data_IF_907321154050
#
_entry.id   IF_907321154050
#
_cell.length_a   1.000
_cell.length_b   1.000
_cell.length_c   1.000
_cell.angle_alpha   90.00
_cell.angle_beta   90.00
_cell.angle_gamma   90.00
#
_symmetry.space_group_name_H-M   'P 1'
#
loop_
_entity.id
_entity.type
_entity.pdbx_description
1 polymer ?
#
# COMPACT_ATOMS: atom_id res chain seq x y z
N UNK A 1 -13.53 -23.88 8.03
CA UNK A 1 -13.92 -24.98 8.70
C UNK A 1 -14.88 -24.21 9.27
N UNK A 2 -14.43 -22.90 10.35
CA UNK A 2 -15.25 -22.53 11.37
C UNK A 2 -16.63 -21.68 10.23
N UNK A 3 -16.13 -21.15 9.17
CA UNK A 3 -16.95 -19.59 8.36
C UNK A 3 -17.87 -21.19 7.27
N UNK A 4 -17.07 -22.35 6.71
CA UNK A 4 -18.00 -22.99 6.35
C UNK A 4 -19.31 -23.80 7.30
N UNK A 5 -19.08 -23.71 8.54
CA UNK A 5 -19.73 -24.20 9.54
C UNK A 5 -20.84 -23.56 9.76
N UNK A 6 -20.80 -22.45 9.51
CA UNK A 6 -21.81 -21.59 9.97
C UNK A 6 -22.62 -21.12 9.15
N UNK A 7 -22.08 -21.22 7.86
CA UNK A 7 -22.79 -21.41 6.40
C UNK A 7 -23.49 -22.28 6.76
N UNK A 8 -23.39 -23.68 6.44
CA UNK A 8 -24.12 -24.95 6.50
C UNK A 8 -25.38 -24.98 7.76
N UNK A 9 -24.84 -24.42 8.83
CA UNK A 9 -26.14 -24.93 10.59
C UNK A 9 -25.99 -23.69 10.70
N UNK A 10 -26.04 -22.24 10.14
CA UNK A 10 -26.73 -21.20 11.06
C UNK A 10 -26.47 -20.59 12.56
N UNK A 11 -25.82 -21.92 12.97
CA UNK A 11 -25.64 -22.06 14.31
C UNK A 11 -24.13 -21.02 14.97
N UNK A 12 -24.72 -19.90 15.42
CA UNK A 12 -23.86 -18.58 15.82
C UNK A 12 -23.16 -19.21 17.16
N UNK A 13 -23.64 -19.96 18.13
CA UNK A 13 -22.97 -20.31 19.54
C UNK A 13 -21.92 -21.26 19.05
N UNK A 14 -22.18 -22.42 18.27
CA UNK A 14 -21.39 -23.16 17.59
C UNK A 14 -19.92 -22.69 16.87
N UNK A 15 -20.47 -21.37 16.21
CA UNK A 15 -19.32 -21.03 15.15
C UNK A 15 -18.83 -19.81 15.89
N UNK A 16 -19.35 -19.32 16.91
CA UNK A 16 -18.11 -18.17 17.93
C UNK A 16 -17.07 -19.23 18.90
N UNK A 17 -17.62 -20.39 19.23
CA UNK A 17 -17.01 -21.60 19.55
C UNK A 17 -15.45 -22.02 19.01
N UNK A 18 -16.01 -22.06 17.52
CA UNK A 18 -15.03 -22.63 16.30
C UNK A 18 -14.05 -21.22 16.23
N UNK A 19 -14.31 -20.04 16.08
CA UNK A 19 -13.33 -19.02 15.70
C UNK A 19 -12.30 -18.25 16.64
N UNK A 20 -11.16 -18.46 15.77
CA UNK A 20 -10.42 -17.95 16.47
C UNK A 20 -10.11 -16.45 17.21
N UNK A 21 -9.83 -15.86 18.48
CA UNK A 21 -10.10 -14.63 19.06
C UNK A 21 -9.55 -13.80 18.02
N UNK A 22 -8.55 -13.95 17.20
CA UNK A 22 -8.07 -12.60 16.28
C UNK A 22 -8.77 -12.35 14.67
N UNK A 23 -9.94 -13.09 14.76
CA UNK A 23 -11.15 -12.71 13.80
C UNK A 23 -11.78 -11.76 14.48
N UNK A 24 -11.94 -10.63 14.46
CA UNK A 24 -12.32 -9.28 15.07
C UNK A 24 -13.78 -9.09 14.69
N UNK A 25 -13.95 -8.76 13.16
CA UNK A 25 -14.72 -8.29 12.52
C UNK A 25 -16.04 -9.41 12.49
N UNK A 26 -15.58 -10.80 11.93
CA UNK A 26 -16.61 -11.88 12.31
C UNK A 26 -17.20 -11.98 13.63
N UNK A 27 -16.35 -12.01 14.45
CA UNK A 27 -16.61 -12.49 16.09
C UNK A 27 -17.98 -11.07 16.30
N UNK A 28 -17.49 -9.82 15.95
CA UNK A 28 -18.49 -8.74 16.39
C UNK A 28 -19.81 -9.01 15.63
N UNK A 29 -19.44 -9.15 14.55
CA UNK A 29 -21.40 -9.75 13.61
C UNK A 29 -21.95 -11.02 14.78
N UNK A 30 -21.53 -12.11 14.39
CA UNK A 30 -22.20 -12.99 15.45
C UNK A 30 -22.82 -12.57 16.71
N UNK A 31 -21.69 -11.79 17.35
CA UNK A 31 -22.23 -11.54 18.50
C UNK A 31 -23.14 -10.31 18.58
N UNK A 32 -23.67 -9.70 17.87
CA UNK A 32 -24.61 -8.77 17.38
C UNK A 32 -25.71 -9.08 16.91
N UNK A 33 -25.59 -10.46 16.27
CA UNK A 33 -26.63 -11.25 15.40
C UNK A 33 -27.11 -12.02 16.52
N UNK A 34 -26.31 -12.68 17.25
CA UNK A 34 -26.84 -13.12 18.59
C UNK A 34 -27.92 -12.87 19.72
N UNK A 35 -27.28 -11.05 19.94
CA UNK A 35 -28.26 -10.53 20.55
C UNK A 35 -29.52 -10.11 19.84
N UNK A 36 -29.30 -9.53 18.97
CA UNK A 36 -30.82 -9.09 17.90
C UNK A 36 -30.03 -9.54 16.31
N UNK A 37 -31.13 -11.00 16.45
CA UNK A 37 -31.47 -11.78 15.16
C UNK A 37 -32.05 -10.86 14.01
N UNK A 38 -31.60 -10.72 12.88
CA UNK A 38 -32.19 -10.04 12.03
C UNK A 38 -31.84 -8.73 11.82
N UNK A 39 -31.68 -7.71 12.51
CA UNK A 39 -30.89 -6.50 12.35
C UNK A 39 -29.37 -6.25 12.35
N UNK A 40 -29.05 -6.79 11.04
CA UNK A 40 -28.15 -6.70 10.19
C UNK A 40 -27.42 -5.59 10.72
N UNK A 41 -27.95 -4.31 10.50
CA UNK A 41 -27.20 -3.28 10.28
C UNK A 41 -26.26 -2.45 11.45
N UNK A 42 -27.03 -3.23 12.37
CA UNK A 42 -26.81 -3.25 14.23
C UNK A 42 -25.38 -4.42 13.81
N UNK A 43 -25.43 -5.35 13.28
CA UNK A 43 -23.99 -6.03 13.27
C UNK A 43 -23.47 -5.72 12.24
N UNK A 44 -23.52 -5.35 11.29
CA UNK A 44 -22.18 -4.31 10.65
C UNK A 44 -21.72 -2.77 11.37
N UNK A 45 -22.51 -2.26 12.04
CA UNK A 45 -22.34 -1.68 13.21
C UNK A 45 -20.97 -1.98 14.18
N UNK A 46 -21.40 -3.06 14.41
CA UNK A 46 -20.79 -3.59 15.76
C UNK A 46 -19.08 -3.89 15.15
N UNK A 47 -18.80 -4.22 13.68
CA UNK A 47 -17.50 -3.65 13.50
C UNK A 47 -16.54 -3.09 14.12
N UNK A 48 -15.38 -2.80 14.65
CA UNK A 48 -14.50 -1.54 15.05
C UNK A 48 -14.64 -0.46 13.17
N UNK A 49 -14.84 0.68 13.46
CA UNK A 49 -14.71 1.57 12.69
C UNK A 49 -14.04 1.49 11.65
N UNK A 50 -12.70 1.44 12.18
CA UNK A 50 -11.33 1.52 11.31
C UNK A 50 -11.72 0.48 10.04
N UNK A 51 -12.42 -0.95 10.68
CA UNK A 51 -12.75 -1.97 9.51
C UNK A 51 -13.47 -1.96 8.89
N UNK A 52 -14.44 -0.99 9.36
CA UNK A 52 -16.07 -0.83 8.75
C UNK A 52 -15.42 0.16 6.90
N UNK A 53 -15.03 1.19 7.56
CA UNK A 53 -14.46 2.25 6.58
C UNK A 53 -13.40 1.52 5.48
N UNK A 54 -12.44 0.37 5.89
CA UNK A 54 -11.91 -0.66 5.19
C UNK A 54 -12.66 -1.25 3.78
N UNK A 55 -14.27 -1.09 3.71
CA UNK A 55 -14.25 -1.64 2.84
C UNK A 55 -14.75 -1.18 2.06
N UNK A 56 -15.41 0.27 2.37
CA UNK A 56 -15.83 1.95 1.26
C UNK A 56 -14.49 1.76 0.77
N UNK A 57 -13.47 2.07 1.43
CA UNK A 57 -12.17 2.62 0.71
C UNK A 57 -11.61 1.32 -0.36
N UNK A 58 -12.01 -0.14 -0.15
CA UNK A 58 -11.57 -0.88 -0.74
C UNK A 58 -12.32 -0.92 -2.42
N UNK A 59 -13.49 -0.77 -2.00
CA UNK A 59 -14.42 -0.28 -3.20
C UNK A 59 -14.01 0.92 -4.17
N UNK A 60 -13.56 2.27 -3.08
CA UNK A 60 -13.29 3.44 -4.10
C UNK A 60 -11.71 2.67 -4.74
N UNK A 61 -10.94 2.16 -4.62
CA UNK A 61 -9.42 1.53 -5.01
C UNK A 61 -9.98 0.49 -5.90
N UNK A 62 -10.99 -0.15 -5.98
CA UNK A 62 -11.02 -0.84 -7.13
C UNK A 62 -11.76 -0.47 -8.25
N UNK A 63 -12.45 0.80 -8.02
CA UNK A 63 -13.26 1.74 -9.10
C UNK A 63 -11.74 2.64 -9.92
N UNK A 64 -11.14 3.10 -9.06
CA UNK A 64 -9.66 4.57 -8.91
C UNK A 64 -8.84 3.16 -10.31
N UNK A 65 -8.37 1.95 -9.74
CA UNK A 65 -7.62 0.94 -10.32
C UNK A 65 -8.28 0.57 -11.75
N UNK A 66 -9.85 0.46 -11.96
CA UNK A 66 -9.91 0.26 -13.17
C UNK A 66 -9.70 0.87 -14.07
N UNK A 67 -10.07 2.40 -13.28
CA UNK A 67 -10.35 3.88 -14.33
C UNK A 67 -8.56 4.00 -14.65
N UNK A 68 -7.42 4.12 -13.91
CA UNK A 68 -6.44 4.15 -14.28
C UNK A 68 -6.05 2.84 -15.12
N UNK A 69 -6.17 1.75 -14.81
CA UNK A 69 -5.75 0.46 -15.86
C UNK A 69 -6.40 0.71 -17.29
N UNK A 70 -7.65 1.57 -17.51
CA UNK A 70 -8.82 1.83 -18.87
C UNK A 70 -8.12 3.29 -19.34
N UNK A 71 -7.38 4.54 -18.23
CA UNK A 71 -6.36 5.57 -18.56
C UNK A 71 -5.23 5.04 -19.74
N UNK A 72 -4.14 4.04 -18.91
CA UNK A 72 -3.04 3.71 -19.44
C UNK A 72 -3.19 3.04 -20.87
N UNK A 73 -4.64 2.10 -21.09
CA UNK A 73 -4.75 1.51 -22.23
C UNK A 73 -5.28 2.47 -23.40
N UNK A 74 -5.69 3.11 -23.35
CA UNK A 74 -6.26 4.17 -24.50
C UNK A 74 -5.66 5.35 -24.74
N UNK A 75 -4.59 5.95 -23.47
CA UNK A 75 -3.63 6.85 -23.66
C UNK A 75 -2.41 7.05 -23.60
N UNK A 76 -2.19 5.69 -23.28
CA UNK A 76 -0.53 5.29 -23.17
C UNK A 76 0.16 5.70 -21.09
N UNK A 77 1.74 5.87 -21.56
CA UNK A 77 1.65 6.13 -19.98
C UNK A 77 2.94 7.01 -20.53
N UNK A 78 3.42 8.17 -21.81
CA UNK A 78 4.02 9.06 -21.82
C UNK A 78 3.81 10.19 -21.74
N UNK A 79 2.60 10.46 -22.07
CA UNK A 79 2.31 12.21 -22.05
C UNK A 79 0.59 12.61 -21.39
N UNK A 80 0.32 13.50 -20.93
CA UNK A 80 -1.19 13.77 -19.86
C UNK A 80 -1.81 13.68 -21.17
N UNK A 81 -2.60 13.82 -21.11
CA UNK A 81 -3.71 14.37 -22.27
C UNK A 81 -4.68 15.16 -22.03
N UNK A 82 -5.72 15.87 -23.24
CA UNK A 82 -6.55 16.77 -22.56
C UNK A 82 -7.71 16.22 -21.90
N UNK A 83 -8.33 16.93 -20.76
CA UNK A 83 -9.02 15.94 -20.00
C UNK A 83 -8.57 15.39 -18.94
N UNK A 84 -7.85 14.85 -18.96
CA UNK A 84 -6.69 14.67 -17.34
C UNK A 84 -7.03 15.53 -16.33
N UNK A 85 -6.91 14.96 -15.19
CA UNK A 85 -6.76 15.84 -13.75
C UNK A 85 -5.26 15.96 -13.23
N UNK A 86 -4.57 17.22 -13.12
CA UNK A 86 -3.33 17.67 -12.47
C UNK A 86 -3.64 18.33 -11.63
N UNK A 87 -2.84 18.30 -10.60
CA UNK A 87 -2.51 18.94 -9.08
C UNK A 87 -2.37 20.36 -9.53
N UNK A 88 -3.45 21.77 -9.56
CA UNK A 88 -3.12 23.18 -9.71
C UNK A 88 -1.77 23.14 -8.91
N UNK A 89 -0.36 23.78 -9.25
CA UNK A 89 0.55 24.56 -8.24
C UNK A 89 0.18 25.85 -9.20
N UNK A 90 -0.29 26.60 -8.12
CA UNK A 90 -0.40 27.82 -8.04
C UNK A 90 0.50 28.79 -8.36
N UNK A 91 1.29 28.73 -9.58
CA UNK A 91 2.00 30.08 -10.22
C UNK A 91 1.54 29.98 -11.75
N UNK A 92 0.37 30.60 -11.73
CA UNK A 92 0.28 32.15 -12.42
C UNK A 92 -0.78 32.71 -12.41
N UNK A 93 -0.63 34.08 -12.19
CA UNK A 93 -1.29 35.20 -11.79
C UNK A 93 -2.53 35.77 -13.16
N UNK A 94 -3.88 35.32 -12.87
CA UNK A 94 -4.57 36.17 -13.94
C UNK A 94 -5.65 34.91 -14.70
N UNK A 95 -6.64 33.96 -13.98
CA UNK A 95 -7.68 33.56 -14.53
C UNK A 95 -8.29 33.28 -13.12
N UNK A 96 -8.98 33.76 -12.49
CA UNK A 96 -9.98 33.23 -11.09
C UNK A 96 -10.96 32.99 -11.68
N UNK A 97 -11.53 32.28 -12.55
CA UNK A 97 -12.65 31.93 -12.62
C UNK A 97 -13.39 29.99 -12.93
N UNK A 98 -12.34 29.78 -12.69
CA UNK A 98 -12.56 28.12 -12.54
C UNK A 98 -12.25 27.35 -11.45
N UNK A 99 -12.08 27.98 -10.38
CA UNK A 99 -11.74 27.52 -8.92
C UNK A 99 -13.10 27.04 -8.50
N UNK A 100 -13.79 25.79 -8.52
CA UNK A 100 -15.15 25.17 -7.87
C UNK A 100 -14.59 25.03 -6.58
N UNK A 101 -14.75 26.35 -5.79
CA UNK A 101 -14.82 26.11 -3.98
C UNK A 101 -16.09 25.56 -3.68
N UNK A 102 -16.59 24.18 -3.48
CA UNK A 102 -17.92 23.43 -3.00
C UNK A 102 -17.93 24.03 -1.86
N UNK A 103 -17.70 25.16 -1.43
CA UNK A 103 -18.61 25.32 0.13
C UNK A 103 -20.02 24.87 0.20
N UNK A 104 -19.99 23.76 1.05
CA UNK A 104 -21.49 23.24 1.51
C UNK A 104 -21.73 23.70 3.06
N UNK A 105 -22.60 24.92 2.92
CA UNK A 105 -22.91 25.34 4.07
C UNK A 105 -23.59 24.25 5.42
N UNK A 106 -22.69 24.09 6.32
CA UNK A 106 -23.45 23.18 7.42
C UNK A 106 -24.37 24.21 8.27
N UNK A 107 -25.67 23.50 7.89
CA UNK A 107 -27.11 23.86 8.83
C UNK A 107 -27.22 22.50 9.39
N UNK A 108 -27.61 22.80 11.07
CA UNK A 108 -28.07 22.14 12.19
C UNK A 108 -26.85 21.54 13.06
N UNK A 109 -26.59 21.90 13.70
CA UNK A 109 -26.54 21.42 15.21
C UNK A 109 -27.32 20.26 16.04
N UNK A 110 -26.62 19.38 16.63
CA UNK A 110 -26.33 19.18 17.72
C UNK A 110 -26.01 17.61 17.95
N UNK A 111 -24.90 17.66 19.58
CA UNK A 111 -24.82 16.74 19.77
C UNK A 111 -24.17 15.38 19.24
N UNK A 112 -23.54 14.80 19.03
CA UNK A 112 -22.69 13.58 19.70
C UNK A 112 -21.16 13.69 18.97
N UNK A 113 -19.84 14.28 19.80
CA UNK A 113 -18.54 14.38 19.21
C UNK A 113 -18.39 12.89 18.18
N UNK A 114 -18.04 12.97 16.95
CA UNK A 114 -17.66 11.92 15.95
C UNK A 114 -17.30 12.33 14.78
N UNK A 115 -16.85 14.29 14.44
CA UNK A 115 -16.54 13.90 13.13
C UNK A 115 -15.81 12.75 12.78
N UNK A 116 -16.30 13.29 11.25
CA UNK A 116 -15.69 11.65 9.92
C UNK A 116 -14.57 12.00 9.45
N UNK A 117 -13.42 12.50 10.88
CA UNK A 117 -11.69 12.14 10.93
C UNK A 117 -11.82 10.68 10.43
N UNK A 118 -11.43 10.90 8.94
CA UNK A 118 -10.28 10.49 8.02
C UNK A 118 -9.36 9.47 8.87
N UNK A 119 -9.46 8.21 8.60
CA UNK A 119 -8.64 7.47 9.47
C UNK A 119 -7.52 6.70 8.27
N UNK A 120 -7.31 8.13 8.30
CA UNK A 120 -5.62 8.26 7.19
C UNK A 120 -4.88 8.92 7.87
N UNK A 121 -4.56 9.50 9.42
CA UNK A 121 -3.86 10.30 9.97
C UNK A 121 -2.83 9.39 9.89
N UNK A 122 -1.97 9.39 8.70
CA UNK A 122 -0.89 9.84 8.72
C UNK A 122 -0.87 11.53 8.72
N UNK A 123 -0.29 12.03 9.80
CA UNK A 123 0.09 13.52 9.96
C UNK A 123 0.43 14.35 8.32
N UNK A 124 -0.53 14.71 7.50
CA UNK A 124 0.38 15.75 6.27
C UNK A 124 -0.56 16.92 6.23
N UNK A 125 -0.15 18.02 6.46
CA UNK A 125 -0.81 19.41 6.75
C UNK A 125 -2.14 19.38 5.45
N UNK A 126 -2.27 19.20 4.64
CA UNK A 126 -2.91 19.24 3.51
C UNK A 126 -4.25 18.88 3.13
N UNK A 127 -4.79 18.78 4.53
CA UNK A 127 -6.22 18.88 4.45
C UNK A 127 -6.50 20.13 4.30
N UNK A 128 -5.93 21.34 3.33
CA UNK A 128 -6.64 22.10 2.40
C UNK A 128 -7.04 21.38 1.10
N UNK A 129 -7.85 22.27 0.60
CA UNK A 129 -8.61 21.00 -0.87
C UNK A 129 -7.53 21.36 -1.82
N UNK A 130 -6.98 20.32 -2.04
CA UNK A 130 -5.96 20.42 -3.29
C UNK A 130 -6.69 20.33 -4.29
N UNK A 131 -6.10 21.76 -5.23
CA UNK A 131 -7.01 22.57 -6.33
C UNK A 131 -6.79 21.80 -7.12
N UNK A 132 -7.76 20.65 -8.19
CA UNK A 132 -7.39 20.05 -9.09
C UNK A 132 -8.07 20.61 -10.48
N UNK A 133 -8.00 20.83 -11.44
CA UNK A 133 -7.88 21.13 -13.23
C UNK A 133 -7.81 19.99 -13.53
N UNK A 134 -8.86 19.95 -14.78
CA UNK A 134 -8.82 19.32 -16.04
C UNK A 134 -7.75 19.85 -17.42
N UNK A 135 -7.37 19.15 -17.39
CA UNK A 135 -6.67 19.86 -18.57
C UNK A 135 -6.87 20.03 -19.94
N UNK A 136 -6.64 21.37 -20.49
CA UNK A 136 -7.13 22.01 -21.82
C UNK A 136 -6.29 21.57 -22.92
N UNK A 137 -6.99 22.26 -24.47
CA UNK A 137 -5.74 22.29 -25.33
C UNK A 137 -4.37 23.08 -25.19
N UNK A 138 -4.82 24.15 -24.37
CA UNK A 138 -3.65 25.00 -24.56
C UNK A 138 -3.00 24.47 -23.11
N UNK A 139 -3.25 24.28 -22.27
CA UNK A 139 -2.26 23.59 -20.97
C UNK A 139 -1.45 22.62 -21.74
N UNK A 140 -1.94 21.71 -22.51
CA UNK A 140 -1.06 20.53 -23.16
C UNK A 140 -0.23 21.14 -24.04
N UNK A 141 -0.35 22.45 -25.08
CA UNK A 141 0.38 23.34 -25.54
C UNK A 141 1.48 23.92 -24.88
N UNK A 142 1.17 24.27 -23.81
CA UNK A 142 2.42 25.12 -22.65
C UNK A 142 3.20 23.65 -21.42
N UNK A 143 3.10 22.65 -22.36
CA UNK A 143 3.46 21.87 -21.99
C UNK A 143 4.28 21.92 -19.80
N UNK A 144 3.32 22.61 -19.10
CA UNK A 144 3.56 22.53 -17.93
C UNK A 144 3.67 21.61 -16.80
N UNK A 145 2.53 20.65 -17.48
CA UNK A 145 2.20 19.54 -16.62
C UNK A 145 2.86 18.00 -17.64
N UNK A 146 3.51 16.53 -16.43
CA UNK A 146 3.68 15.81 -17.01
C UNK A 146 3.09 15.07 -16.70
N UNK A 147 3.02 13.39 -17.33
CA UNK A 147 2.14 12.77 -17.06
C UNK A 147 2.16 12.19 -15.18
N UNK A 148 3.08 12.36 -14.84
CA UNK A 148 3.90 12.58 -13.12
C UNK A 148 2.66 13.28 -12.42
N UNK A 149 2.67 14.13 -13.56
CA UNK A 149 0.95 15.52 -12.06
C UNK A 149 -0.34 14.48 -12.09
N UNK A 150 -0.92 13.71 -13.41
CA UNK A 150 -1.81 12.93 -13.55
C UNK A 150 -2.41 12.14 -12.31
N UNK A 151 -3.51 12.76 -12.00
CA UNK A 151 -4.22 12.57 -10.75
C UNK A 151 -5.86 11.99 -11.52
N UNK A 152 -5.76 10.67 -11.02
CA UNK A 152 -7.38 10.29 -11.00
C UNK A 152 -8.10 10.17 -9.23
N UNK A 153 -9.78 10.49 -9.05
CA UNK A 153 -10.14 10.80 -8.07
C UNK A 153 -10.05 9.10 -7.50
N UNK A 154 -10.44 9.00 -6.41
CA UNK A 154 -10.78 8.15 -5.08
C UNK A 154 -12.55 9.03 -5.25
N UNK A 155 -13.72 7.77 -5.91
CA UNK A 155 -14.67 8.46 -5.29
C UNK A 155 -15.41 9.38 -4.05
N UNK A 156 -15.83 10.25 -3.86
CA UNK A 156 -16.49 10.86 -3.10
C UNK A 156 -17.31 12.15 -3.42
N UNK A 157 -17.44 13.11 -2.11
CA UNK A 157 -18.12 13.90 -2.19
C UNK A 157 -17.91 15.51 -2.64
N UNK A 158 -16.39 15.74 -2.65
CA UNK A 158 -15.54 16.46 -3.10
C UNK A 158 -14.78 16.12 -4.15
N UNK A 159 -14.92 15.63 -4.89
CA UNK A 159 -13.94 14.93 -6.24
C UNK A 159 -14.56 15.42 -7.41
N UNK A 160 -13.88 15.89 -8.33
CA UNK A 160 -14.53 16.04 -9.91
C UNK A 160 -14.05 15.17 -10.57
N UNK A 161 -14.27 14.46 -11.78
CA UNK A 161 -14.37 13.10 -12.19
C UNK A 161 -13.42 14.01 -13.68
N UNK A 162 -12.46 13.38 -14.97
CA UNK A 162 -11.63 14.04 -15.77
C UNK A 162 -12.93 14.24 -16.78
N UNK A 163 -12.31 14.82 -17.48
CA UNK A 163 -13.35 15.29 -18.89
C UNK A 163 -13.13 14.40 -20.10
N UNK A 164 -12.44 13.63 -19.62
CA UNK A 164 -12.25 12.51 -20.83
C UNK A 164 -13.35 11.20 -20.47
N UNK A 165 -13.36 10.10 -21.54
CA UNK A 165 -13.80 8.94 -21.49
C UNK A 165 -13.82 7.94 -20.57
N UNK A 166 -12.54 8.76 -19.40
CA UNK A 166 -12.15 7.58 -18.34
C UNK A 166 -12.64 7.61 -17.24
N UNK A 167 -13.58 9.15 -17.18
CA UNK A 167 -14.81 9.13 -16.26
C UNK A 167 -15.97 8.48 -16.31
N UNK A 168 -15.88 7.83 -17.99
CA UNK A 168 -17.50 7.14 -17.59
C UNK A 168 -16.96 5.34 -17.04
N UNK A 169 -15.94 4.76 -17.01
CA UNK A 169 -15.21 3.78 -16.35
C UNK A 169 -16.15 3.94 -14.37
N UNK A 170 -15.75 5.09 -14.06
CA UNK A 170 -16.64 5.11 -12.97
C UNK A 170 -17.85 4.73 -12.92
N UNK A 171 -18.56 5.61 -13.84
CA UNK A 171 -20.46 5.39 -13.89
C UNK A 171 -20.77 4.02 -14.31
N UNK A 172 -20.03 3.62 -15.55
CA UNK A 172 -20.31 1.83 -15.57
C UNK A 172 -20.78 0.93 -14.68
N UNK A 173 -18.95 1.15 -13.76
CA UNK A 173 -18.41 0.19 -12.46
C UNK A 173 -19.67 0.07 -11.44
N UNK A 174 -19.68 1.64 -10.66
CA UNK A 174 -20.67 1.84 -10.32
C UNK A 174 -22.20 1.44 -10.21
N UNK A 175 -22.81 1.84 -11.43
CA UNK A 175 -23.74 1.69 -12.14
C UNK A 175 -24.08 -0.10 -12.39
N UNK A 176 -22.95 -0.88 -12.58
CA UNK A 176 -22.75 -2.33 -12.89
C UNK A 176 -23.46 -2.58 -11.36
N UNK A 177 -22.51 -1.89 -10.30
CA UNK A 177 -22.90 -2.83 -8.89
C UNK A 177 -23.47 -1.88 -8.16
N UNK A 178 -24.80 -1.87 -8.89
CA UNK A 178 -26.12 -1.01 -8.00
C UNK A 178 -25.52 0.21 -7.17
N UNK A 179 -24.38 1.27 -7.51
CA UNK A 179 -23.85 1.64 -6.56
C UNK A 179 -24.24 3.45 -7.74
N UNK A 180 -24.69 4.60 -6.87
CA UNK A 180 -24.86 5.89 -7.13
C UNK A 180 -23.67 6.81 -6.84
N UNK A 181 -22.55 7.47 -7.36
CA UNK A 181 -21.88 7.90 -7.04
C UNK A 181 -22.04 9.26 -6.86
N UNK A 182 -23.24 9.85 -7.28
CA UNK A 182 -23.74 11.24 -6.77
C UNK A 182 -24.99 10.66 -5.79
N UNK A 183 -25.57 10.02 -5.39
CA UNK A 183 -26.50 9.94 -4.16
C UNK A 183 -26.49 8.69 -3.24
N UNK A 184 -26.83 8.92 -2.07
CA UNK A 184 -26.85 7.28 -1.66
C UNK A 184 -28.44 6.83 -1.54
N UNK A 185 -28.27 5.70 -1.60
CA UNK A 185 -29.41 4.67 -1.61
C UNK A 185 -29.97 5.20 0.01
N UNK A 186 -29.33 5.26 0.86
CA UNK A 186 -30.11 5.22 2.08
C UNK A 186 -29.00 5.94 3.11
N UNK A 187 -30.19 6.51 4.06
CA UNK A 187 -29.56 7.31 5.21
C UNK A 187 -28.85 6.94 6.17
N UNK A 188 -27.46 6.18 5.72
CA UNK A 188 -26.29 5.57 6.25
C UNK A 188 -24.92 6.16 6.14
N UNK A 189 -24.51 7.53 6.82
CA UNK A 189 -23.69 7.83 6.43
C UNK A 189 -22.39 7.18 6.08
N UNK A 190 -22.38 6.34 7.35
CA UNK A 190 -21.12 5.96 7.20
C UNK A 190 -20.69 4.19 6.45
N UNK A 191 -21.85 4.27 5.67
CA UNK A 191 -21.48 3.32 4.36
C UNK A 191 -21.59 3.72 3.29
N UNK A 192 -21.74 5.14 2.95
CA UNK A 192 -22.16 5.76 1.57
C UNK A 192 -20.85 6.41 1.54
N UNK A 193 -20.64 5.99 -0.09
CA UNK A 193 -18.89 6.84 -0.92
C UNK A 193 -19.21 8.47 -1.14
N UNK A 194 -21.26 8.68 -1.37
CA UNK A 194 -21.14 10.27 -0.94
C UNK A 194 -21.20 11.08 0.21
N UNK A 195 -20.98 10.07 1.16
CA UNK A 195 -20.78 11.05 2.67
C UNK A 195 -18.84 10.84 3.15
N UNK A 196 -17.82 10.33 2.20
CA UNK A 196 -16.41 10.79 2.33
C UNK A 196 -16.12 11.69 1.57
N UNK A 197 -15.41 12.63 1.67
CA UNK A 197 -14.92 13.79 0.62
C UNK A 197 -14.57 13.37 -0.07
N UNK A 198 -13.62 12.26 -0.42
CA UNK A 198 -13.07 11.44 -1.89
C UNK A 198 -11.61 12.31 -2.06
N UNK A 199 -10.96 11.85 -2.49
CA UNK A 199 -9.59 12.65 -2.33
C UNK A 199 -8.73 12.12 -4.01
N UNK A 200 -7.71 12.41 -4.24
CA UNK A 200 -7.34 11.91 -5.54
C UNK A 200 -5.48 11.68 -5.28
N UNK A 201 -5.40 11.09 -6.12
CA UNK A 201 -4.24 9.73 -6.34
C UNK A 201 -3.15 9.79 -7.86
N UNK A 202 -2.47 10.15 -7.18
CA UNK A 202 -1.52 9.93 -8.60
C UNK A 202 -1.54 8.50 -9.30
N UNK A 203 -1.92 8.75 -11.06
CA UNK A 203 -1.60 7.15 -11.90
C UNK A 203 -0.58 7.23 -11.88
N UNK A 204 0.73 7.84 -11.67
CA UNK A 204 2.27 6.92 -11.91
C UNK A 204 3.15 7.64 -10.71
N UNK A 205 3.62 7.04 -10.52
CA UNK A 205 4.73 7.10 -9.69
C UNK A 205 6.00 6.80 -9.50
N UNK A 206 6.87 7.95 -9.14
CA UNK A 206 8.42 7.27 -9.67
C UNK A 206 9.01 7.21 -8.64
N UNK A 207 9.93 6.25 -7.65
CA UNK A 207 10.80 5.72 -6.63
C UNK A 207 11.78 6.79 -6.70
N UNK A 208 12.02 7.19 -5.58
CA UNK A 208 13.33 8.07 -5.45
C UNK A 208 14.44 7.26 -4.84
N UNK A 209 15.51 7.57 -5.29
CA UNK A 209 16.83 7.23 -5.29
C UNK A 209 17.14 5.32 -4.69
N UNK A 210 16.63 5.30 -6.67
CA UNK A 210 16.54 3.80 -7.24
C UNK A 210 17.88 3.45 -7.28
N UNK A 211 18.18 2.00 -6.36
CA UNK A 211 19.24 1.49 -6.70
C UNK A 211 19.34 -0.22 -7.16
N UNK A 212 20.23 -0.70 -7.88
CA UNK A 212 20.07 -2.20 -7.92
C UNK A 212 21.70 -2.46 -8.02
N UNK A 213 21.65 -4.39 -7.39
CA UNK A 213 22.62 -5.06 -7.30
C UNK A 213 22.01 -6.59 -7.83
N UNK A 214 23.02 -6.97 -9.04
CA UNK A 214 23.34 -8.44 -8.95
C UNK A 214 24.02 -9.28 -8.11
N UNK A 215 23.01 -10.46 -7.28
CA UNK A 215 23.86 -11.21 -6.15
C UNK A 215 24.03 -12.19 -7.03
N UNK A 216 24.83 -12.89 -6.56
CA UNK A 216 25.50 -14.35 -6.74
C UNK A 216 25.02 -15.01 -5.43
N UNK A 217 24.46 -16.22 -5.56
CA UNK A 217 24.64 -17.13 -3.91
C UNK A 217 24.36 -18.59 -4.32
N UNK A 218 24.67 -19.06 -3.77
CA UNK A 218 24.68 -20.85 -3.92
C UNK A 218 23.49 -21.25 -2.47
N UNK A 219 23.70 -20.85 -1.37
CA UNK A 219 22.96 -20.91 -0.45
C UNK A 219 21.81 -20.27 -0.54
N UNK A 220 20.59 -20.71 -0.17
CA UNK A 220 19.59 -19.81 -0.12
C UNK A 220 18.48 -19.25 1.92
N UNK A 221 19.51 -19.89 2.53
CA UNK A 221 19.45 -19.38 4.12
C UNK A 221 20.21 -18.25 4.57
N UNK A 222 21.09 -18.14 3.77
CA UNK A 222 22.18 -16.97 3.57
C UNK A 222 21.25 -15.64 3.54
N UNK A 223 21.05 -14.76 4.37
CA UNK A 223 20.04 -12.92 4.09
C UNK A 223 21.48 -12.33 3.02
N UNK A 224 20.60 -11.86 2.42
CA UNK A 224 21.28 -11.14 1.21
C UNK A 224 21.72 -9.76 1.17
N UNK A 225 20.67 -9.44 2.28
CA UNK A 225 20.79 -7.77 2.93
C UNK A 225 20.42 -7.97 4.39
N UNK A 226 21.46 -6.83 4.77
CA UNK A 226 21.79 -7.12 6.75
C UNK A 226 20.84 -5.79 7.17
N UNK A 227 20.00 -5.88 7.83
CA UNK A 227 18.88 -6.23 8.93
C UNK A 227 19.55 -4.83 9.73
N UNK A 228 18.63 -4.07 10.38
CA UNK A 228 19.21 -3.03 11.40
C UNK A 228 19.68 -4.09 12.38
N UNK A 229 18.89 -4.52 13.29
CA UNK A 229 19.40 -5.58 14.24
C UNK A 229 21.18 -6.35 14.18
N UNK A 230 21.01 -6.50 12.70
CA UNK A 230 22.56 -7.23 12.94
C UNK A 230 23.85 -6.14 12.59
N UNK A 231 23.37 -4.83 11.84
CA UNK A 231 24.25 -3.78 11.94
C UNK A 231 24.42 -3.33 13.52
N UNK A 232 23.53 -3.22 14.47
CA UNK A 232 23.25 -3.11 15.88
C UNK A 232 24.48 -3.84 16.42
N UNK A 233 23.91 -5.51 16.28
CA UNK A 233 25.24 -6.05 17.17
C UNK A 233 26.75 -6.09 17.00
N UNK A 234 26.60 -5.62 15.16
CA UNK A 234 28.32 -6.10 14.52
C UNK A 234 28.94 -4.70 15.32
N UNK A 235 28.04 -3.43 15.47
CA UNK A 235 28.52 -2.34 15.96
C UNK A 235 28.89 -2.22 17.60
N UNK A 236 28.15 -3.38 18.43
CA UNK A 236 28.58 -3.46 19.84
C UNK A 236 29.40 -4.32 20.14
N UNK A 237 29.63 -5.81 19.14
CA UNK A 237 30.95 -6.52 19.08
C UNK A 237 32.36 -6.10 19.04
N UNK A 238 31.74 -4.88 17.99
CA UNK A 238 33.25 -4.06 17.92
C UNK A 238 33.62 -3.00 18.93
N UNK A 239 32.67 -2.08 19.72
CA UNK A 239 33.00 -1.45 20.73
C UNK A 239 33.48 -2.11 22.16
N UNK A 240 32.80 -3.52 22.04
CA UNK A 240 33.39 -4.46 23.65
C UNK A 240 34.78 -5.07 22.92
N UNK A 241 35.22 -4.86 21.93
CA UNK A 241 36.64 -5.46 21.08
C UNK A 241 37.49 -4.36 21.62
N UNK A 242 37.28 -3.01 21.40
CA UNK A 242 38.02 -1.84 21.56
C UNK A 242 37.95 -1.57 22.58
N UNK A 243 36.93 -1.66 23.84
CA UNK A 243 37.07 -1.61 25.35
C UNK A 243 37.87 -2.53 25.95
N UNK A 244 38.16 -4.01 25.06
CA UNK A 244 38.85 -4.91 25.78
C UNK A 244 40.08 -4.77 25.34
N UNK A 245 40.77 -3.92 24.03
CA UNK A 245 41.83 -4.14 23.88
C UNK A 245 42.28 -2.32 24.47
N UNK A 246 41.32 -1.49 24.74
CA UNK A 246 41.99 -0.39 25.72
C UNK A 246 42.50 -0.70 27.60
N UNK A 247 41.57 -1.92 27.42
CA UNK A 247 42.00 -2.82 29.33
C UNK A 247 43.24 -3.07 29.01
N UNK A 248 43.92 -3.90 27.77
CA UNK A 248 45.25 -5.47 27.42
C UNK A 248 45.70 -4.28 27.45
N UNK A 249 45.73 -2.93 27.07
CA UNK A 249 47.04 -1.65 26.95
C UNK A 249 47.58 -0.90 28.04
N UNK A 250 47.30 -1.61 29.19
CA UNK A 250 47.68 -1.09 30.21
C UNK A 250 48.26 -2.61 30.85
N UNK A 251 48.58 -3.59 31.12
CA UNK A 251 49.39 -4.38 31.25
C UNK A 251 50.00 -5.64 30.25
N UNK A 252 50.91 -5.44 29.88
CA UNK A 252 51.68 -6.45 29.20
C UNK A 252 53.57 -5.98 28.94
N UNK A 253 54.66 -6.78 30.07
CA UNK A 253 55.64 -6.70 30.28
C UNK A 253 56.21 -7.40 28.68
N UNK A 254 57.17 -7.03 28.12
CA UNK A 254 57.73 -7.97 26.98
C UNK A 254 58.77 -9.50 28.24
N UNK A 255 58.25 -10.64 27.33
CA UNK A 255 59.24 -11.65 26.79
C UNK A 255 58.87 -12.18 25.63
N UNK A 256 59.98 -12.58 25.00
CA UNK A 256 59.79 -13.67 23.13
C UNK A 256 59.75 -15.06 23.86
N UNK A 257 58.82 -15.97 22.51
CA UNK A 257 59.98 -16.81 22.59
C UNK A 257 59.65 -17.44 21.08
N UNK A 258 60.57 -17.64 20.29
CA UNK A 258 60.12 -18.68 19.04
C UNK A 258 60.41 -20.05 19.41
N UNK A 259 59.78 -20.80 18.38
CA UNK A 259 60.07 -22.00 17.80
C UNK A 259 59.21 -22.88 16.97
N UNK A 260 59.55 -23.10 15.77
CA UNK A 260 58.66 -24.12 14.58
C UNK A 260 58.02 -24.90 14.70
N UNK A 261 57.26 -25.29 13.95
CA UNK A 261 57.42 -26.31 12.75
C UNK A 261 55.73 -26.25 11.91
N UNK A 262 56.19 -26.71 10.91
CA UNK A 262 55.04 -26.93 9.35
C UNK A 262 54.20 -27.86 9.46
N UNK A 263 53.21 -28.39 9.22
CA UNK A 263 53.26 -29.32 8.24
C UNK A 263 51.42 -29.03 7.62
N UNK A 264 51.53 -29.18 6.31
CA UNK A 264 50.53 -29.13 5.48
C UNK A 264 50.03 -30.60 4.89
N UNK A 265 48.72 -30.35 5.31
CA UNK A 265 47.94 -31.74 4.35
C UNK A 265 46.65 -31.48 3.65
N UNK A 266 46.24 -31.73 2.70
CA UNK A 266 45.46 -31.85 1.36
C UNK A 266 44.20 -32.88 2.11
N UNK A 267 43.32 -32.48 1.93
CA UNK A 267 42.27 -33.80 1.25
C UNK A 267 41.32 -33.38 0.75
N UNK A 268 41.66 -33.08 -0.73
CA UNK A 268 40.25 -33.00 -1.63
C UNK A 268 39.66 -34.34 -1.26
N UNK A 269 38.12 -34.15 -1.60
CA UNK A 269 37.34 -35.60 -1.51
C UNK A 269 36.18 -34.85 -2.15
N UNK A 270 36.22 -35.15 -3.51
CA UNK A 270 34.79 -35.12 -4.30
C UNK A 270 33.70 -35.65 -4.11
N UNK A 271 32.90 -34.26 -4.09
CA UNK A 271 31.00 -34.62 -3.94
C UNK A 271 30.77 -33.26 -5.28
N UNK A 272 30.64 -33.93 -6.06
CA UNK A 272 30.20 -33.03 -7.45
C UNK A 272 28.30 -33.19 -7.93
N UNK A 273 28.29 -32.49 -6.87
CA UNK A 273 26.54 -31.42 -7.04
C UNK A 273 26.77 -29.91 -7.43
N UNK A 274 27.07 -29.57 -8.82
CA UNK A 274 27.04 -28.22 -9.16
C UNK A 274 25.89 -27.92 -8.60
N UNK A 275 27.11 -27.04 -7.39
CA UNK A 275 25.87 -26.04 -6.32
C UNK A 275 25.63 -24.93 -7.74
N UNK A 276 24.14 -24.98 -7.63
CA UNK A 276 23.38 -24.16 -8.73
C UNK A 276 23.80 -22.67 -8.22
N UNK A 277 24.71 -21.69 -8.65
CA UNK A 277 24.96 -20.39 -8.38
C UNK A 277 23.32 -20.41 -9.35
N UNK A 278 22.43 -19.39 -8.21
CA UNK A 278 21.51 -18.82 -8.43
C UNK A 278 22.07 -16.46 -8.43
N UNK A 279 21.28 -16.64 -8.99
CA UNK A 279 21.42 -14.68 -9.38
C UNK A 279 20.43 -14.53 -8.78
N UNK A 280 20.31 -13.11 -7.75
CA UNK A 280 19.46 -12.37 -6.83
C UNK A 280 19.57 -11.28 -7.53
N UNK A 281 17.88 -10.21 -7.25
CA UNK A 281 18.11 -8.84 -7.65
C UNK A 281 17.60 -8.37 -6.65
N UNK A 282 18.95 -7.02 -5.57
CA UNK A 282 19.11 -6.66 -4.60
C UNK A 282 18.30 -5.26 -5.24
N UNK A 283 17.50 -4.47 -4.74
CA UNK A 283 16.17 -3.22 -5.00
C UNK A 283 16.49 -2.29 -4.04
N UNK A 284 17.13 -1.70 -3.54
CA UNK A 284 16.87 0.48 -2.70
C UNK A 284 16.17 0.92 -3.61
N UNK A 285 14.99 1.75 -3.18
CA UNK A 285 14.38 2.44 -3.37
C UNK A 285 13.66 3.31 -2.34
N UNK A 286 13.09 4.43 -2.12
CA UNK A 286 12.29 5.09 -1.34
C UNK A 286 10.74 5.06 -2.53
N UNK A 287 9.52 5.33 -1.36
CA UNK A 287 8.60 5.44 -2.13
C UNK A 287 7.81 6.57 -1.22
N UNK A 288 6.51 7.27 -1.72
CA UNK A 288 5.83 8.04 -1.14
C UNK A 288 4.53 7.43 0.01
N UNK A 289 4.07 8.28 0.66
CA UNK A 289 3.25 7.49 1.55
C UNK A 289 2.01 6.98 0.19
N UNK A 290 1.66 6.12 1.31
CA UNK A 290 0.31 5.41 -0.14
C UNK A 290 0.65 4.69 -1.45
N UNK A 291 1.92 4.34 -1.28
CA UNK A 291 2.34 3.86 -2.56
C UNK A 291 2.83 1.96 -2.05
N UNK A 292 2.64 1.06 -2.87
CA UNK A 292 3.18 0.17 -2.35
C UNK A 292 4.21 -0.73 -3.58
N UNK A 293 5.44 -0.98 -2.86
CA UNK A 293 6.90 -1.62 -3.10
C UNK A 293 6.18 -2.59 -4.19
N UNK A 294 5.53 -3.73 -3.64
CA UNK A 294 4.87 -5.07 -4.62
C UNK A 294 4.40 -4.69 -6.24
N UNK A 295 4.14 -2.94 -6.29
CA UNK A 295 3.89 -2.94 -7.49
C UNK A 295 4.76 -2.37 -8.61
N UNK A 296 5.38 -1.80 -7.76
CA UNK A 296 7.11 -1.13 -8.59
C UNK A 296 7.87 -2.75 -8.90
N UNK A 297 7.68 -3.69 -8.17
CA UNK A 297 8.08 -5.42 -8.70
C UNK A 297 7.55 -5.80 -9.50
N UNK A 298 6.11 -5.83 -9.61
CA UNK A 298 5.68 -6.37 -10.79
C UNK A 298 5.72 -5.49 -11.68
N UNK A 299 5.87 -4.26 -11.56
CA UNK A 299 6.33 -3.90 -13.20
C UNK A 299 7.34 -3.82 -13.97
N UNK A 300 8.80 -3.99 -13.25
CA UNK A 300 10.05 -4.81 -13.45
C UNK A 300 10.09 -6.05 -14.04
N UNK A 301 9.44 -7.20 -12.86
CA UNK A 301 9.07 -8.42 -13.47
C UNK A 301 8.04 -8.78 -14.27
N UNK A 302 6.92 -7.97 -14.65
CA UNK A 302 5.92 -8.12 -15.53
C UNK A 302 5.44 -9.22 -15.34
N UNK A 303 5.08 -9.59 -13.79
CA UNK A 303 4.64 -10.54 -13.40
C UNK A 303 3.72 -10.72 -12.10
N UNK A 304 2.37 -11.08 -11.81
CA UNK A 304 1.37 -11.32 -11.14
C UNK A 304 2.33 -11.46 -9.54
N UNK A 305 1.36 -10.46 -9.03
CA UNK A 305 2.02 -10.21 -7.21
C UNK A 305 1.53 -10.95 -6.59
N UNK A 306 0.41 -11.92 -6.53
CA UNK A 306 -0.39 -12.77 -6.10
C UNK A 306 0.27 -13.44 -5.36
N UNK A 307 -0.54 -14.01 -4.13
CA UNK A 307 0.25 -15.00 -2.49
C UNK A 307 -0.20 -15.95 -3.56
N UNK A 308 -0.75 -16.46 -4.56
CA UNK A 308 -1.64 -18.10 -4.99
C UNK A 308 -0.26 -18.49 -5.75
N UNK A 309 -0.01 -16.78 -6.77
CA UNK A 309 0.82 -16.98 -8.13
C UNK A 309 2.14 -17.27 -7.53
N UNK A 310 2.81 -16.65 -6.37
CA UNK A 310 3.82 -16.81 -5.68
C UNK A 310 4.43 -18.21 -5.02
N UNK A 311 3.05 -18.74 -4.74
CA UNK A 311 2.91 -20.16 -4.18
C UNK A 311 3.49 -21.09 -5.43
N UNK A 312 2.80 -20.49 -6.30
CA UNK A 312 2.93 -21.96 -7.51
C UNK A 312 4.22 -21.47 -8.02
N UNK A 313 4.88 -20.70 -8.10
CA UNK A 313 6.51 -19.85 -8.13
C UNK A 313 7.62 -20.96 -7.41
N UNK A 314 6.99 -20.78 -5.95
CA UNK A 314 7.80 -21.61 -4.61
C UNK A 314 7.71 -22.97 -4.97
N UNK A 315 6.87 -23.66 -5.09
CA UNK A 315 6.53 -25.02 -5.58
C UNK A 315 6.83 -25.69 -6.87
N UNK A 316 7.20 -24.89 -7.75
CA UNK A 316 7.71 -24.78 -9.09
C UNK A 316 9.12 -25.14 -9.06
N UNK A 317 9.76 -23.74 -8.51
CA UNK A 317 11.47 -23.35 -8.30
C UNK A 317 12.06 -23.70 -7.15
N UNK A 318 11.02 -23.83 -5.78
CA UNK A 318 11.95 -23.79 -4.59
C UNK A 318 12.41 -25.24 -4.25
N UNK A 319 13.11 -26.53 -5.23
CA UNK A 319 13.49 -27.51 -5.21
C UNK A 319 14.77 -27.34 -5.38
#
# INVERSE_FOLDING_TARGET
>A
MARQYYKESGDIEGTLRRLPRHLIAERALLMSLKKSPGNYLQALRAIPRTLRMMYVHSYQSYLWNHAASSRVQKYGSNEAVVGDLVIFQGSTIETAETAINLECVDDSIENNSDSLNELCETNDPTNENIPVKALTLEDIASQIYTIDDVVLPMPGSRVIYPNNDVAEVYSIMAKKDGISLTGSPHNIKEFSITSLTGSYRQVFQRPIDFQWELLKYTDAHVPLAETDLDKITKAKSLIEAREKDAAVDSNITRVNDEKDVNVSDIAEAEATDLLKSHTALKLTFTLPASCYATMVIRELLKTSTSVAYHKTLNEKYGS
#
